data_IF_358195199627
#
_entry.id   IF_358195199627
#
_cell.length_a   1.000
_cell.length_b   1.000
_cell.length_c   1.000
_cell.angle_alpha   90.00
_cell.angle_beta   90.00
_cell.angle_gamma   90.00
#
_symmetry.space_group_name_H-M   'P 1'
#
loop_
_entity.id
_entity.type
_entity.pdbx_description
1 polymer ?
#
# COMPACT_ATOMS: atom_id res chain seq x y z
N UNK A 1 1.79 -35.30 58.08
CA UNK A 1 1.98 -36.61 58.15
C UNK A 1 2.16 -36.68 56.35
N UNK A 2 3.06 -36.17 56.09
CA UNK A 2 4.40 -37.56 55.32
C UNK A 2 3.86 -38.38 54.46
N UNK A 3 4.15 -38.48 52.52
CA UNK A 3 4.08 -39.26 51.72
C UNK A 3 4.16 -38.56 50.70
N UNK A 4 5.26 -38.45 49.73
CA UNK A 4 6.22 -39.03 49.03
C UNK A 4 5.34 -39.79 48.34
N UNK A 5 5.78 -40.72 46.75
CA UNK A 5 5.94 -41.52 46.58
C UNK A 5 6.54 -40.95 44.35
N UNK A 6 7.11 -40.61 44.13
CA UNK A 6 8.21 -41.88 43.56
C UNK A 6 7.62 -41.66 41.85
N UNK A 7 8.37 -41.18 40.75
CA UNK A 7 9.92 -41.72 39.70
C UNK A 7 9.12 -42.86 39.20
N UNK A 8 9.24 -43.02 37.76
CA UNK A 8 9.24 -44.30 36.92
C UNK A 8 9.79 -43.33 35.99
N UNK A 9 10.97 -43.62 35.08
CA UNK A 9 11.80 -43.41 34.07
C UNK A 9 11.60 -45.12 33.60
N UNK A 10 11.33 -44.91 32.28
CA UNK A 10 11.30 -46.11 31.13
C UNK A 10 12.24 -45.93 30.41
N UNK A 11 13.73 -46.14 29.77
CA UNK A 11 14.34 -46.16 28.46
C UNK A 11 13.82 -47.36 27.99
N UNK A 12 13.84 -47.18 26.57
CA UNK A 12 13.34 -48.49 25.60
C UNK A 12 14.39 -47.96 24.04
N UNK A 13 15.67 -48.02 24.52
CA UNK A 13 16.44 -48.16 22.78
C UNK A 13 15.86 -49.70 22.46
N UNK A 14 16.24 -49.67 21.03
CA UNK A 14 16.05 -50.83 20.23
C UNK A 14 16.52 -50.18 18.79
N UNK A 15 17.41 -50.30 18.25
CA UNK A 15 18.09 -50.69 16.96
C UNK A 15 17.88 -51.08 16.13
N UNK A 16 17.27 -51.20 14.69
CA UNK A 16 17.35 -51.95 13.91
C UNK A 16 17.65 -51.05 12.48
N UNK A 17 18.28 -51.29 11.37
CA UNK A 17 18.53 -50.53 10.12
C UNK A 17 17.41 -50.61 9.27
N UNK A 18 18.19 -49.88 7.84
CA UNK A 18 17.07 -49.69 6.90
C UNK A 18 17.31 -48.68 5.65
N UNK A 19 17.94 -48.24 5.42
CA UNK A 19 18.39 -47.73 4.02
C UNK A 19 17.83 -46.21 4.25
N UNK A 20 18.74 -45.66 3.39
CA UNK A 20 18.21 -44.04 2.40
C UNK A 20 17.61 -44.77 1.00
N UNK A 21 17.06 -43.28 0.91
CA UNK A 21 16.33 -43.06 -0.40
C UNK A 21 17.39 -42.09 -1.15
N UNK A 22 17.45 -42.42 -2.16
CA UNK A 22 18.23 -41.91 -3.30
C UNK A 22 17.93 -40.47 -3.58
N UNK A 23 19.26 -39.90 -3.85
CA UNK A 23 19.38 -38.47 -4.77
C UNK A 23 18.44 -37.96 -5.66
N UNK A 24 17.79 -37.44 -5.91
CA UNK A 24 17.13 -36.80 -7.13
C UNK A 24 18.02 -35.46 -7.14
N UNK A 25 18.82 -35.40 -8.27
CA UNK A 25 19.62 -34.16 -9.04
C UNK A 25 18.60 -33.49 -10.01
N UNK A 26 17.73 -32.70 -10.05
CA UNK A 26 16.69 -31.59 -11.01
C UNK A 26 17.02 -30.47 -10.90
N UNK A 27 17.69 -30.00 -11.78
CA UNK A 27 18.24 -28.28 -11.91
C UNK A 27 16.40 -27.50 -12.20
N UNK A 28 16.19 -26.80 -12.14
CA UNK A 28 15.63 -25.54 -12.46
C UNK A 28 16.06 -24.09 -12.09
N UNK A 29 16.99 -23.68 -12.49
CA UNK A 29 17.46 -22.78 -11.94
C UNK A 29 16.22 -21.41 -12.65
N UNK A 30 15.87 -20.60 -12.29
CA UNK A 30 15.39 -19.04 -12.70
C UNK A 30 14.89 -18.03 -12.09
N UNK A 31 14.95 -17.90 -10.77
CA UNK A 31 14.29 -16.49 -10.31
C UNK A 31 15.08 -16.19 -8.84
N UNK A 32 16.71 -16.21 -9.38
CA UNK A 32 17.33 -15.38 -7.72
C UNK A 32 18.22 -14.47 -8.12
N UNK A 33 17.98 -14.01 -9.66
CA UNK A 33 18.72 -12.88 -10.23
C UNK A 33 18.82 -11.46 -9.59
N UNK A 34 17.93 -11.07 -9.10
CA UNK A 34 17.40 -9.26 -8.86
C UNK A 34 18.25 -9.14 -6.91
N UNK A 35 18.50 -9.84 -5.75
CA UNK A 35 18.86 -9.73 -4.87
C UNK A 35 20.76 -10.16 -5.09
N UNK A 36 21.69 -10.32 -5.72
CA UNK A 36 22.71 -10.29 -6.05
C UNK A 36 23.83 -9.27 -6.44
N UNK A 37 23.42 -8.05 -7.43
CA UNK A 37 24.06 -7.27 -7.77
C UNK A 37 24.56 -5.96 -6.75
N UNK A 38 24.07 -6.16 -5.52
CA UNK A 38 24.36 -4.85 -4.63
C UNK A 38 25.24 -4.88 -3.62
N UNK A 39 26.46 -5.74 -4.23
CA UNK A 39 28.07 -6.25 -3.14
C UNK A 39 28.54 -6.10 -3.80
N UNK A 40 29.04 -5.79 -4.84
CA UNK A 40 30.54 -5.83 -5.21
C UNK A 40 31.02 -4.68 -6.36
N UNK A 41 30.98 -3.52 -5.90
CA UNK A 41 31.73 -2.41 -6.32
C UNK A 41 31.54 -1.21 -5.09
N UNK A 42 33.19 -1.59 -4.55
CA UNK A 42 33.50 -0.70 -3.44
C UNK A 42 34.84 -1.17 -3.52
N UNK A 43 35.97 -0.65 -4.31
CA UNK A 43 37.47 -0.56 -4.77
C UNK A 43 37.44 -0.27 -5.32
N UNK A 44 37.84 1.10 -6.11
CA UNK A 44 38.84 1.69 -6.50
C UNK A 44 38.88 3.05 -7.58
N UNK A 45 39.53 4.10 -7.03
CA UNK A 45 39.84 5.27 -7.50
C UNK A 45 39.52 6.34 -6.51
N UNK A 46 40.72 6.65 -5.56
CA UNK A 46 41.21 8.06 -5.35
C UNK A 46 42.43 7.84 -6.70
N UNK A 47 42.16 9.72 -6.88
CA UNK A 47 43.24 10.54 -7.33
C UNK A 47 42.87 10.94 -9.38
N UNK A 48 42.11 11.80 -9.00
CA UNK A 48 43.14 13.33 -9.79
C UNK A 48 42.64 14.83 -9.75
N UNK A 49 43.03 15.34 -9.56
CA UNK A 49 43.13 16.48 -9.19
C UNK A 49 42.68 18.06 -10.01
N UNK A 50 41.92 18.54 -10.21
CA UNK A 50 42.64 20.29 -10.98
C UNK A 50 41.93 20.41 -12.22
N UNK A 51 41.49 21.91 -11.79
CA UNK A 51 40.94 23.06 -12.44
C UNK A 51 40.79 22.62 -14.07
N UNK A 52 39.55 23.59 -14.33
CA UNK A 52 39.42 24.88 -14.90
C UNK A 52 38.19 25.42 -14.68
N UNK A 53 38.25 26.72 -14.11
CA UNK A 53 37.64 28.12 -14.38
C UNK A 53 37.32 28.18 -15.93
N UNK A 54 36.25 28.55 -16.36
CA UNK A 54 35.92 29.68 -17.59
C UNK A 54 34.67 30.27 -16.95
N UNK A 55 34.58 30.90 -17.06
CA UNK A 55 33.43 32.49 -17.61
C UNK A 55 32.91 32.47 -19.13
N UNK A 56 31.60 31.95 -19.39
CA UNK A 56 30.95 32.92 -20.38
C UNK A 56 29.43 33.46 -19.99
N UNK A 57 29.50 34.82 -19.96
CA UNK A 57 28.09 35.81 -20.18
C UNK A 57 28.01 35.70 -21.47
N UNK A 58 26.61 35.56 -21.63
CA UNK A 58 25.64 36.31 -22.48
C UNK A 58 24.14 35.91 -22.95
N UNK A 59 23.50 36.88 -22.88
CA UNK A 59 22.77 37.25 -23.58
C UNK A 59 21.37 37.01 -23.36
N UNK A 60 20.33 38.02 -22.43
CA UNK A 60 19.09 38.06 -22.70
C UNK A 60 18.58 38.32 -24.50
N UNK A 61 17.43 36.99 -24.89
CA UNK A 61 16.56 37.82 -25.75
C UNK A 61 14.89 37.39 -25.34
N UNK A 62 14.66 38.76 -25.55
CA UNK A 62 13.05 38.73 -25.13
C UNK A 62 12.82 38.20 -26.91
N UNK A 63 11.55 37.85 -26.93
CA UNK A 63 10.84 37.48 -27.62
C UNK A 63 9.46 37.49 -27.72
N UNK A 64 8.99 38.94 -27.86
CA UNK A 64 7.20 38.84 -27.28
C UNK A 64 6.96 37.92 -28.51
N UNK A 65 5.30 37.03 -27.97
CA UNK A 65 4.53 36.41 -28.73
C UNK A 65 3.43 37.39 -29.25
N UNK A 66 3.00 37.75 -30.49
CA UNK A 66 1.52 38.43 -30.65
C UNK A 66 1.36 37.35 -30.72
N UNK A 67 -0.51 38.07 -30.51
CA UNK A 67 -1.84 37.30 -30.32
C UNK A 67 -1.97 36.71 -31.71
N UNK A 68 -2.53 35.74 -32.07
CA UNK A 68 -3.20 35.54 -33.52
C UNK A 68 -4.54 35.31 -33.35
N UNK A 69 -5.94 36.30 -33.62
CA UNK A 69 -7.21 35.92 -33.88
C UNK A 69 -7.98 35.04 -33.69
N UNK A 70 -9.30 35.50 -33.22
CA UNK A 70 -10.26 34.85 -32.92
C UNK A 70 -10.87 33.60 -34.27
N UNK A 71 -10.71 32.44 -34.12
CA UNK A 71 -11.86 31.60 -35.16
C UNK A 71 -12.43 31.33 -34.31
N UNK A 72 -14.09 31.78 -34.76
CA UNK A 72 -15.15 31.23 -34.37
C UNK A 72 -15.52 29.98 -34.74
N UNK A 73 -16.00 29.22 -34.00
CA UNK A 73 -16.50 27.92 -33.98
C UNK A 73 -17.83 27.96 -33.77
N UNK A 74 -18.57 27.20 -34.79
CA UNK A 74 -20.18 27.32 -35.11
C UNK A 74 -20.25 26.19 -33.80
N UNK A 75 -21.74 26.93 -33.23
CA UNK A 75 -22.30 26.15 -32.42
C UNK A 75 -23.03 24.87 -33.04
N UNK A 76 -22.76 23.85 -32.09
CA UNK A 76 -23.06 22.20 -32.73
C UNK A 76 -24.30 22.59 -31.26
N UNK A 77 -25.64 22.07 -31.62
CA UNK A 77 -26.78 21.62 -30.42
C UNK A 77 -26.18 20.81 -29.27
N UNK A 78 -27.11 20.56 -28.43
CA UNK A 78 -27.29 19.74 -26.92
C UNK A 78 -27.09 18.92 -27.33
N UNK A 79 -26.29 17.84 -26.39
CA UNK A 79 -25.96 16.77 -26.13
C UNK A 79 -25.30 16.84 -24.74
N UNK A 80 -25.79 17.08 -23.44
CA UNK A 80 -25.34 17.50 -22.34
C UNK A 80 -26.33 16.42 -21.27
N UNK A 81 -25.89 14.96 -21.55
CA UNK A 81 -26.35 14.37 -19.96
C UNK A 81 -25.80 13.12 -20.03
N UNK A 82 -24.21 12.88 -19.60
CA UNK A 82 -23.48 11.80 -19.48
C UNK A 82 -22.30 12.18 -18.61
N UNK A 83 -22.59 13.37 -18.57
CA UNK A 83 -20.56 13.83 -17.46
C UNK A 83 -21.27 14.01 -16.38
N UNK A 84 -22.16 13.87 -15.82
CA UNK A 84 -22.89 14.67 -14.13
C UNK A 84 -22.67 12.98 -13.79
N UNK A 85 -23.57 12.33 -14.42
CA UNK A 85 -23.39 10.32 -13.82
C UNK A 85 -22.14 10.03 -13.07
N UNK A 86 -21.21 9.98 -14.11
CA UNK A 86 -19.94 9.47 -13.53
C UNK A 86 -19.05 10.14 -12.48
N UNK A 87 -19.28 11.83 -12.62
CA UNK A 87 -18.73 12.16 -11.39
C UNK A 87 -19.35 12.39 -10.35
N UNK A 88 -20.43 12.16 -9.91
CA UNK A 88 -21.40 12.00 -8.81
C UNK A 88 -21.47 10.33 -8.54
N UNK A 89 -20.86 9.25 -9.31
CA UNK A 89 -20.19 7.68 -8.93
C UNK A 89 -19.10 7.76 -8.79
N UNK A 90 -18.23 8.04 -9.20
CA UNK A 90 -16.71 8.59 -8.59
C UNK A 90 -16.79 8.44 -7.17
N UNK A 91 -17.22 10.11 -6.92
CA UNK A 91 -17.04 11.08 -5.73
C UNK A 91 -18.08 9.47 -4.12
N UNK A 92 -18.61 9.24 -4.58
CA UNK A 92 -19.59 8.19 -3.74
C UNK A 92 -18.65 6.95 -3.78
N UNK A 93 -17.88 6.35 -4.62
CA UNK A 93 -16.74 4.88 -4.43
C UNK A 93 -15.78 5.72 -4.18
N UNK A 94 -15.41 6.88 -4.32
CA UNK A 94 -14.33 7.60 -3.26
C UNK A 94 -14.52 7.69 -2.12
N UNK A 95 -15.97 7.84 -1.43
CA UNK A 95 -16.28 7.61 -0.16
C UNK A 95 -15.71 6.73 1.23
N UNK A 96 -15.09 7.15 2.01
CA UNK A 96 -14.76 6.24 2.97
C UNK A 96 -15.43 6.59 4.26
N UNK A 97 -16.12 5.25 4.94
CA UNK A 97 -16.82 5.09 6.24
C UNK A 97 -15.84 5.52 7.23
N UNK A 98 -16.58 6.02 8.16
CA UNK A 98 -15.93 6.03 9.76
C UNK A 98 -16.47 5.02 10.46
N UNK A 99 -15.57 3.71 10.90
CA UNK A 99 -16.07 2.49 12.15
C UNK A 99 -16.58 3.45 13.05
N UNK A 100 -17.85 2.71 13.29
CA UNK A 100 -18.91 3.08 14.69
C UNK A 100 -18.16 3.43 15.79
N UNK A 101 -17.97 4.28 16.52
CA UNK A 101 -17.40 4.74 17.42
C UNK A 101 -16.02 5.26 17.46
N UNK A 102 -15.57 5.45 16.62
CA UNK A 102 -14.20 5.97 15.93
C UNK A 102 -13.95 7.32 15.90
N UNK A 103 -13.08 8.08 16.51
CA UNK A 103 -12.74 9.64 15.44
C UNK A 103 -12.30 9.52 13.85
N UNK A 104 -12.74 10.26 13.68
CA UNK A 104 -12.37 10.57 12.15
C UNK A 104 -11.80 12.63 11.58
N UNK A 105 -10.78 12.41 10.45
CA UNK A 105 -11.05 13.51 10.13
C UNK A 105 -10.59 12.98 8.96
N UNK A 106 -11.29 14.03 7.12
CA UNK A 106 -11.38 13.28 6.01
C UNK A 106 -10.74 14.11 5.69
N UNK A 107 -9.37 13.61 5.08
CA UNK A 107 -8.54 14.11 4.54
C UNK A 107 -8.23 13.99 2.63
N UNK A 108 -8.84 14.93 1.84
CA UNK A 108 -8.49 14.55 0.45
C UNK A 108 -7.25 15.25 0.01
N UNK A 109 -6.75 14.07 -1.01
CA UNK A 109 -5.68 14.30 -1.27
C UNK A 109 -5.57 14.33 -2.71
N UNK A 110 -4.81 14.70 -3.75
CA UNK A 110 -4.84 14.63 -5.33
C UNK A 110 -5.19 13.23 -5.43
N UNK A 111 -4.92 11.95 -5.25
CA UNK A 111 -5.25 10.72 -5.38
C UNK A 111 -5.84 9.81 -4.36
N UNK A 112 -5.97 10.06 -3.69
CA UNK A 112 -6.20 9.27 -1.77
C UNK A 112 -6.93 10.13 -1.33
N UNK A 113 -7.91 9.58 -1.16
CA UNK A 113 -8.75 10.08 0.50
C UNK A 113 -8.52 9.15 1.34
N UNK A 114 -8.43 10.10 2.54
CA UNK A 114 -8.19 9.54 4.11
C UNK A 114 -8.96 9.47 5.13
N UNK A 115 -9.98 8.98 5.88
CA UNK A 115 -10.53 8.75 7.00
C UNK A 115 -9.01 8.67 8.17
N UNK A 116 -9.25 9.62 8.50
CA UNK A 116 -7.84 9.31 9.75
C UNK A 116 -8.48 9.44 10.95
N UNK A 117 -7.88 8.90 11.66
CA UNK A 117 -7.98 9.47 13.26
C UNK A 117 -7.43 9.58 13.81
N UNK A 118 -8.04 10.95 14.57
CA UNK A 118 -6.79 11.63 15.62
C UNK A 118 -6.28 11.09 17.08
N UNK A 119 -7.21 10.43 17.05
CA UNK A 119 -6.89 9.67 18.57
C UNK A 119 -5.77 8.70 18.39
N UNK A 120 -6.04 7.70 17.34
CA UNK A 120 -5.09 6.75 17.14
C UNK A 120 -4.16 7.04 16.59
N UNK A 121 -4.29 8.12 15.71
CA UNK A 121 -2.92 8.54 14.81
C UNK A 121 -2.34 8.17 14.15
N UNK A 122 -3.62 7.27 13.32
CA UNK A 122 -3.15 6.11 11.74
C UNK A 122 -4.66 6.80 11.18
N UNK A 123 -4.51 6.21 9.77
CA UNK A 123 -6.29 6.09 9.11
C UNK A 123 -7.22 4.67 9.52
N UNK A 124 -8.31 5.17 9.67
CA UNK A 124 -9.29 4.10 9.78
C UNK A 124 -9.19 3.80 8.07
N UNK A 125 -9.54 4.09 7.27
CA UNK A 125 -9.25 3.69 5.75
C UNK A 125 -8.66 5.02 5.28
N UNK A 126 -7.91 4.20 3.87
CA UNK A 126 -7.55 5.07 2.85
C UNK A 126 -8.21 4.63 1.80
N UNK A 127 -8.77 5.31 0.32
CA UNK A 127 -9.41 4.90 -0.57
C UNK A 127 -8.64 5.67 -1.19
N UNK A 128 -8.48 5.23 -2.72
CA UNK A 128 -7.95 5.52 -4.07
C UNK A 128 -8.53 4.80 -5.38
N UNK A 129 -8.33 5.47 -6.63
CA UNK A 129 -8.57 5.02 -7.85
C UNK A 129 -7.62 4.78 -8.41
N UNK A 130 -7.27 3.39 -9.19
CA UNK A 130 -6.12 2.88 -9.68
C UNK A 130 -6.63 2.03 -11.44
N UNK A 131 -5.79 3.19 -11.90
CA UNK A 131 -6.28 2.92 -13.89
C UNK A 131 -5.36 1.88 -14.34
N UNK A 132 -5.17 1.08 -15.37
CA UNK A 132 -4.81 0.68 -16.11
C UNK A 132 -3.41 2.12 -16.72
N UNK A 133 -4.05 3.05 -17.50
CA UNK A 133 -3.25 4.46 -17.76
C UNK A 133 -2.39 5.11 -16.56
N UNK A 134 -2.73 4.78 -15.14
CA UNK A 134 -1.86 4.84 -14.24
C UNK A 134 -0.99 3.85 -14.10
N UNK A 135 -1.25 2.70 -13.97
CA UNK A 135 0.17 1.80 -13.92
C UNK A 135 0.40 1.63 -15.06
N UNK A 136 0.16 1.67 -16.54
CA UNK A 136 1.37 2.28 -17.40
C UNK A 136 2.51 3.52 -17.14
N UNK A 137 1.84 4.25 -16.86
CA UNK A 137 2.91 5.56 -16.32
C UNK A 137 3.71 5.46 -15.21
N UNK A 138 3.18 4.76 -14.02
CA UNK A 138 3.51 3.96 -13.42
C UNK A 138 5.25 3.18 -13.35
N UNK A 139 5.46 1.91 -14.60
CA UNK A 139 6.11 1.49 -15.19
C UNK A 139 7.13 1.85 -15.98
N UNK A 140 6.51 2.73 -16.57
CA UNK A 140 7.36 3.47 -17.71
C UNK A 140 8.68 4.14 -17.49
N UNK A 141 9.34 4.20 -18.18
CA UNK A 141 10.46 4.77 -18.20
C UNK A 141 10.42 6.21 -17.24
N UNK A 142 10.69 6.90 -16.84
CA UNK A 142 10.96 8.19 -16.02
C UNK A 142 9.93 8.72 -14.87
N UNK A 143 9.49 7.15 -14.43
CA UNK A 143 8.49 7.19 -13.35
C UNK A 143 9.09 7.35 -12.08
N UNK A 144 8.08 8.57 -11.13
CA UNK A 144 8.89 8.71 -9.76
C UNK A 144 9.15 7.64 -8.80
N UNK A 145 10.39 7.99 -8.64
CA UNK A 145 11.30 6.82 -7.85
C UNK A 145 11.41 7.03 -6.22
N UNK A 146 10.48 6.40 -6.03
CA UNK A 146 10.81 5.88 -4.12
C UNK A 146 11.74 6.52 -3.59
N UNK A 147 13.12 6.53 -4.08
CA UNK A 147 14.12 6.89 -3.54
C UNK A 147 14.37 8.21 -3.16
N UNK A 148 13.79 9.02 -4.15
CA UNK A 148 13.68 10.74 -3.86
C UNK A 148 12.82 10.74 -2.68
N UNK A 149 11.74 9.99 -1.97
CA UNK A 149 10.50 10.57 -1.06
C UNK A 149 10.99 10.09 0.18
N UNK A 150 11.10 10.99 1.29
CA UNK A 150 10.88 10.51 2.48
C UNK A 150 9.46 10.65 3.41
N UNK A 151 9.42 9.52 4.06
CA UNK A 151 8.00 9.97 4.92
C UNK A 151 8.38 11.19 5.87
N UNK A 152 6.85 12.02 5.78
CA UNK A 152 6.58 13.44 6.04
C UNK A 152 5.29 13.44 7.24
N UNK A 153 5.75 14.56 7.91
CA UNK A 153 4.44 14.79 8.84
C UNK A 153 3.19 15.29 7.77
N UNK A 154 2.30 15.37 7.59
CA UNK A 154 0.96 16.23 7.41
C UNK A 154 1.09 17.47 8.29
N UNK A 155 1.38 18.72 7.61
CA UNK A 155 1.50 19.66 8.78
C UNK A 155 0.03 20.71 8.99
N UNK A 156 -0.96 20.38 7.44
CA UNK A 156 -2.27 20.56 7.50
C UNK A 156 -3.06 19.75 8.78
N UNK A 157 -2.89 18.55 9.39
CA UNK A 157 -3.12 17.64 10.38
C UNK A 157 -2.31 17.51 11.67
N UNK A 158 -2.82 18.14 12.57
CA UNK A 158 -2.47 18.61 14.04
C UNK A 158 -2.17 17.50 14.68
N UNK A 159 -2.19 16.31 14.77
CA UNK A 159 -2.22 15.11 15.18
C UNK A 159 -1.81 13.86 14.93
N UNK A 160 -1.19 14.50 13.22
CA UNK A 160 -0.32 13.62 12.09
C UNK A 160 1.06 13.12 13.11
N UNK A 161 1.19 12.12 13.26
CA UNK A 161 2.58 11.81 13.40
C UNK A 161 3.85 12.07 13.01
N UNK A 162 5.18 12.27 13.55
CA UNK A 162 6.67 12.74 13.12
C UNK A 162 6.94 11.20 12.90
N UNK A 163 7.62 11.02 11.68
CA UNK A 163 8.36 9.62 10.87
C UNK A 163 9.44 9.28 12.11
N UNK A 164 9.70 9.99 12.65
CA UNK A 164 10.90 9.19 13.94
C UNK A 164 10.18 8.97 15.56
N UNK A 165 8.69 9.06 15.37
CA UNK A 165 8.12 8.59 16.23
C UNK A 165 8.06 7.30 16.05
N UNK A 166 7.85 6.34 14.94
CA UNK A 166 8.51 4.50 14.89
C UNK A 166 9.20 4.21 14.85
N UNK A 167 10.68 5.23 15.08
CA UNK A 167 12.22 4.57 15.43
C UNK A 167 11.93 3.65 16.67
N UNK A 168 12.47 2.70 16.18
CA UNK A 168 12.84 1.52 17.75
C UNK A 168 11.63 0.86 17.85
N UNK A 169 10.29 1.01 17.39
CA UNK A 169 8.39 0.28 17.86
C UNK A 169 8.84 -1.34 17.47
N UNK A 170 9.77 -1.63 16.62
CA UNK A 170 9.63 -3.14 16.08
C UNK A 170 8.53 -3.16 14.77
N UNK A 171 8.16 -1.91 14.07
CA UNK A 171 7.18 -2.06 13.08
C UNK A 171 7.80 -1.37 12.29
N UNK A 172 7.35 -1.09 10.94
CA UNK A 172 7.26 -0.56 9.75
C UNK A 172 6.05 0.45 9.78
N UNK A 173 6.55 1.26 9.07
CA UNK A 173 5.39 2.50 8.35
C UNK A 173 4.92 1.76 7.21
N UNK A 174 3.83 1.16 7.89
CA UNK A 174 2.73 0.30 6.55
C UNK A 174 2.37 1.38 5.57
N UNK A 175 2.27 1.56 4.35
CA UNK A 175 1.18 2.48 3.36
C UNK A 175 0.25 1.50 3.28
N UNK A 176 -0.83 2.49 3.17
CA UNK A 176 -2.35 1.85 3.03
C UNK A 176 -2.34 2.36 1.69
N UNK A 177 -2.16 3.56 0.70
CA UNK A 177 -2.11 3.67 -0.27
C UNK A 177 -0.63 3.36 -0.74
N UNK A 178 -0.25 2.47 -1.80
CA UNK A 178 0.96 2.20 -1.82
C UNK A 178 1.89 3.32 -2.87
N UNK A 179 3.66 3.21 -2.20
CA UNK A 179 4.30 4.32 -3.08
C UNK A 179 4.17 3.40 -4.84
N UNK A 180 3.58 2.41 -5.13
CA UNK A 180 3.87 1.60 -6.29
C UNK A 180 2.98 2.15 -7.37
N UNK A 181 1.59 2.57 -6.96
CA UNK A 181 0.49 2.87 -7.51
C UNK A 181 0.32 4.22 -7.38
N UNK A 182 1.80 5.15 -7.12
CA UNK A 182 1.66 6.67 -7.00
C UNK A 182 2.60 7.28 -8.01
N UNK A 183 3.84 6.18 -8.39
CA UNK A 183 4.48 6.37 -9.41
C UNK A 183 4.90 7.23 -10.74
N UNK A 184 3.11 7.70 -11.08
CA UNK A 184 2.70 7.87 -12.29
C UNK A 184 2.86 9.62 -12.20
N UNK A 185 2.32 10.23 -10.87
CA UNK A 185 2.70 11.42 -10.21
C UNK A 185 3.51 12.16 -9.05
N UNK A 186 4.20 13.15 -9.57
CA UNK A 186 4.86 13.33 -8.20
C UNK A 186 4.40 13.89 -7.15
N UNK A 187 2.73 14.79 -7.34
CA UNK A 187 2.09 15.13 -6.00
C UNK A 187 1.46 13.47 -5.39
N UNK A 188 1.07 13.20 -6.05
CA UNK A 188 0.47 11.66 -5.84
C UNK A 188 1.81 10.92 -4.82
N UNK A 189 2.83 10.52 -5.48
CA UNK A 189 3.89 9.79 -5.14
C UNK A 189 4.50 10.76 -3.56
N UNK A 190 4.48 12.13 -3.75
CA UNK A 190 4.65 12.87 -2.25
C UNK A 190 3.74 12.71 -1.32
N UNK A 191 2.07 12.98 -1.58
CA UNK A 191 1.19 12.64 -0.25
C UNK A 191 1.00 10.91 -0.26
N UNK A 192 1.93 10.16 -0.89
CA UNK A 192 1.45 8.80 -0.01
C UNK A 192 2.44 8.57 0.55
N UNK A 193 3.31 9.59 0.70
CA UNK A 193 4.25 9.10 1.88
C UNK A 193 3.94 9.87 3.17
N UNK A 194 2.67 10.97 3.21
CA UNK A 194 2.54 11.37 4.19
C UNK A 194 1.94 10.37 5.63
N UNK A 195 2.69 10.70 6.69
CA UNK A 195 2.72 9.81 7.78
C UNK A 195 1.00 9.87 8.48
N UNK A 196 0.02 10.29 7.62
CA UNK A 196 -1.41 10.26 7.52
C UNK A 196 -2.37 8.92 6.71
N UNK A 197 -1.14 8.45 5.68
CA UNK A 197 -1.52 7.34 5.01
C UNK A 197 -1.01 6.02 5.56
N UNK A 198 0.10 6.48 6.78
CA UNK A 198 0.81 4.99 7.65
C UNK A 198 -0.11 4.01 8.74
N UNK A 199 0.33 3.04 9.12
CA UNK A 199 0.04 2.17 9.84
C UNK A 199 1.23 0.91 10.32
N UNK A 200 1.28 1.32 12.09
CA UNK A 200 2.27 0.27 12.57
C UNK A 200 2.03 -1.25 12.05
N UNK A 201 3.74 -1.31 11.03
CA UNK A 201 2.80 -2.95 10.71
C UNK A 201 3.85 -3.55 10.66
N UNK A 202 4.15 -5.21 11.13
CA UNK A 202 5.10 -5.94 10.89
C UNK A 202 5.65 -5.81 9.89
N UNK A 203 7.11 -5.66 10.27
CA UNK A 203 8.04 -5.66 9.36
C UNK A 203 8.17 -7.08 7.78
N UNK A 204 7.94 -8.01 8.75
CA UNK A 204 7.68 -8.94 7.75
C UNK A 204 6.36 -9.31 6.64
N UNK A 205 5.26 -8.92 7.26
CA UNK A 205 3.83 -8.97 6.62
C UNK A 205 4.19 -7.51 5.64
N UNK A 206 4.77 -6.53 6.10
CA UNK A 206 4.76 -5.00 5.17
C UNK A 206 5.48 -5.66 3.60
N UNK A 207 7.04 -6.37 4.20
CA UNK A 207 7.57 -6.90 2.84
C UNK A 207 7.63 -8.16 2.42
N UNK A 208 7.06 -8.90 2.74
CA UNK A 208 6.76 -9.63 1.67
C UNK A 208 5.09 -10.30 1.18
N UNK A 209 4.62 -10.04 2.23
CA UNK A 209 3.33 -10.93 2.07
C UNK A 209 2.17 -10.14 1.59
N UNK A 210 2.11 -8.40 2.22
CA UNK A 210 1.31 -7.55 1.58
C UNK A 210 1.71 -6.67 0.90
N UNK A 211 3.06 -6.77 0.43
CA UNK A 211 3.88 -6.21 -0.85
C UNK A 211 3.28 -7.59 -1.95
N UNK A 212 3.56 -8.77 -1.92
CA UNK A 212 2.63 -9.43 -3.13
C UNK A 212 1.71 -9.34 -3.36
N UNK A 213 0.43 -9.18 -2.20
CA UNK A 213 -0.86 -8.65 -2.78
C UNK A 213 -0.96 -7.52 -3.32
N UNK A 214 -0.33 -6.26 -3.03
CA UNK A 214 0.13 -4.70 -3.61
C UNK A 214 0.31 -5.16 -4.98
N UNK A 215 1.39 -5.77 -5.19
CA UNK A 215 2.06 -6.25 -7.14
C UNK A 215 0.83 -7.03 -7.60
N UNK A 216 -0.24 -7.76 -6.90
CA UNK A 216 -1.30 -8.26 -7.41
C UNK A 216 -2.43 -7.48 -8.25
N UNK A 217 -2.80 -5.98 -6.96
CA UNK A 217 -3.58 -4.99 -7.39
C UNK A 217 -3.23 -4.57 -8.49
N UNK A 218 -1.95 -4.39 -8.60
CA UNK A 218 -1.02 -3.40 -9.54
C UNK A 218 -1.09 -4.36 -10.99
N UNK A 219 -1.04 -5.56 -11.03
CA UNK A 219 -1.23 -6.22 -12.16
C UNK A 219 -3.00 -6.18 -12.48
N UNK A 220 -3.63 -6.33 -11.82
CA UNK A 220 -5.51 -6.37 -11.89
C UNK A 220 -5.75 -5.18 -12.23
N UNK A 221 -4.64 -4.01 -11.84
CA UNK A 221 -5.62 -2.92 -12.37
C UNK A 221 -5.50 -2.87 -13.93
N UNK A 222 -4.45 -2.91 -14.37
CA UNK A 222 -4.23 -3.22 -15.50
C UNK A 222 -4.85 -3.82 -16.62
N UNK A 223 -5.23 -5.55 -16.20
CA UNK A 223 -6.12 -5.90 -16.70
C UNK A 223 -7.58 -5.68 -16.95
N UNK A 224 -7.95 -5.06 -15.53
CA UNK A 224 -9.31 -4.91 -15.67
C UNK A 224 -9.70 -3.11 -15.45
N UNK A 225 -8.69 -2.48 -16.31
CA UNK A 225 -9.03 -1.39 -16.71
C UNK A 225 -8.82 -0.03 -15.51
N UNK A 226 -9.50 -0.32 -14.67
CA UNK A 226 -9.87 0.38 -13.01
C UNK A 226 -10.02 -0.55 -12.03
N UNK A 227 -9.31 -0.10 -11.35
CA UNK A 227 -10.16 -0.09 -9.56
C UNK A 227 -10.08 0.79 -8.80
N UNK A 228 -10.91 0.51 -7.81
CA UNK A 228 -11.38 1.37 -6.61
C UNK A 228 -10.89 -0.05 -5.42
N UNK A 229 -9.59 0.68 -4.84
CA UNK A 229 -9.30 0.41 -3.63
C UNK A 229 -9.43 0.82 -2.28
N UNK A 230 -9.51 0.01 -1.20
CA UNK A 230 -9.88 0.86 -0.23
C UNK A 230 -9.24 -0.23 0.59
N UNK A 231 -8.32 0.48 1.90
CA UNK A 231 -7.10 -0.04 2.77
C UNK A 231 -6.92 -0.10 4.10
N UNK A 232 -7.00 -0.45 5.25
CA UNK A 232 -7.11 0.24 6.67
C UNK A 232 -6.76 -0.83 7.39
N UNK A 233 -6.36 -0.62 8.92
CA UNK A 233 -6.31 -1.57 10.01
C UNK A 233 -7.59 -1.73 10.45
N UNK A 234 -7.48 -3.10 10.97
CA UNK A 234 -8.83 -3.43 11.73
C UNK A 234 -8.29 -3.60 13.46
N UNK A 235 -8.78 -2.64 14.28
CA UNK A 235 -8.53 -2.15 15.59
C UNK A 235 -8.64 -3.32 16.75
N UNK A 236 -7.91 -3.78 17.62
CA UNK A 236 -8.46 -4.59 19.55
C UNK A 236 -9.35 -4.02 19.83
N UNK A 237 -9.76 -4.08 20.74
CA UNK A 237 -10.23 -3.47 22.10
C UNK A 237 -9.48 -2.68 22.88
N UNK A 238 -8.20 -3.13 22.74
CA UNK A 238 -7.25 -2.64 23.44
C UNK A 238 -5.96 -2.55 22.90
N UNK A 239 -5.49 -1.54 21.77
CA UNK A 239 -4.29 -1.88 20.82
C UNK A 239 -3.12 -1.02 21.64
N UNK A 240 -1.89 -1.82 21.05
CA UNK A 240 -0.41 -1.66 21.69
C UNK A 240 -0.57 -0.38 21.59
N UNK A 241 0.29 0.57 22.01
CA UNK A 241 0.42 2.04 21.61
C UNK A 241 1.97 1.79 21.29
N UNK A 242 2.62 2.47 20.13
CA UNK A 242 4.10 3.06 20.09
C UNK A 242 4.17 4.52 20.15
N UNK A 243 4.99 5.31 19.53
CA UNK A 243 5.70 6.31 19.86
C UNK A 243 6.73 6.46 21.24
N UNK A 244 7.70 7.64 20.42
CA UNK A 244 8.45 8.06 21.54
C UNK A 244 8.00 8.38 23.21
N UNK A 245 7.49 9.76 23.08
CA UNK A 245 7.49 10.14 25.17
C UNK A 245 6.16 10.20 25.12
N UNK A 246 5.06 9.98 24.27
CA UNK A 246 3.46 9.62 24.34
C UNK A 246 2.89 8.45 24.17
N UNK A 247 3.69 7.75 23.34
CA UNK A 247 3.42 6.17 22.95
C UNK A 247 1.87 5.70 22.58
N UNK A 248 1.49 7.25 21.48
CA UNK A 248 0.09 7.43 21.06
C UNK A 248 -0.72 6.82 19.80
N UNK A 249 0.34 6.29 19.16
CA UNK A 249 -0.15 5.71 17.83
C UNK A 249 -0.32 4.35 18.19
N UNK A 250 -1.30 3.62 17.57
CA UNK A 250 -1.99 2.95 17.94
C UNK A 250 -1.65 1.59 16.76
N UNK A 251 -1.25 0.68 17.10
CA UNK A 251 -0.50 -0.80 16.03
C UNK A 251 -2.14 -1.62 16.30
N UNK A 252 -1.92 -1.69 14.86
CA UNK A 252 -3.44 -2.75 14.57
C UNK A 252 -3.55 -4.43 14.63
N UNK A 253 -4.40 -5.21 15.01
CA UNK A 253 -4.42 -6.24 14.96
C UNK A 253 -4.36 -6.90 13.86
N UNK A 254 -5.21 -6.55 12.89
CA UNK A 254 -5.00 -6.74 10.99
C UNK A 254 -5.15 -5.46 10.37
N UNK A 255 -5.31 -5.70 9.26
CA UNK A 255 -5.02 -5.25 8.13
C UNK A 255 -6.57 -5.89 6.95
N UNK A 256 -6.90 -4.37 6.48
CA UNK A 256 -8.06 -5.02 5.59
C UNK A 256 -7.52 -4.98 3.86
N UNK A 257 -7.78 -5.07 2.65
CA UNK A 257 -7.75 -4.43 1.76
C UNK A 257 -8.89 -5.18 0.55
N UNK A 258 -9.74 -4.36 0.68
CA UNK A 258 -10.93 -4.32 -0.52
C UNK A 258 -10.89 -4.15 -2.02
N UNK A 259 -10.70 -4.52 -3.05
CA UNK A 259 -10.80 -4.13 -4.54
C UNK A 259 -12.00 -4.16 -5.02
N UNK A 260 -12.15 -3.51 -5.51
CA UNK A 260 -13.39 -3.42 -6.15
C UNK A 260 -13.44 -2.97 -7.93
N UNK A 261 -13.96 -3.84 -8.76
CA UNK A 261 -13.80 -3.47 -10.47
C UNK A 261 -15.04 -3.25 -10.93
N UNK A 262 -14.77 -1.81 -10.80
CA UNK A 262 -16.44 -1.50 -11.38
C UNK A 262 -17.05 -1.71 -12.62
N UNK A 263 -15.65 -1.51 -13.93
CA UNK A 263 -16.44 -2.29 -15.35
C UNK A 263 -16.96 -4.24 -15.27
N UNK A 264 -16.38 -4.43 -14.09
CA UNK A 264 -16.55 -5.73 -13.94
C UNK A 264 -17.40 -6.37 -13.57
N UNK A 265 -17.93 -5.25 -12.65
CA UNK A 265 -19.13 -5.61 -11.57
C UNK A 265 -18.73 -6.74 -10.41
N UNK A 266 -17.33 -6.73 -9.80
CA UNK A 266 -16.87 -7.89 -9.27
C UNK A 266 -15.74 -7.14 -8.15
N UNK A 267 -16.11 -7.75 -6.53
CA UNK A 267 -15.15 -7.36 -6.01
C UNK A 267 -14.20 -8.53 -5.25
N UNK A 268 -13.07 -8.17 -4.29
CA UNK A 268 -12.75 -9.30 -3.34
C UNK A 268 -11.90 -8.46 -2.27
N UNK A 269 -12.18 -9.02 -1.19
CA UNK A 269 -11.71 -8.44 -0.15
C UNK A 269 -10.58 -9.33 0.55
N UNK A 270 -9.67 -9.00 1.71
CA UNK A 270 -8.97 -9.67 2.17
C UNK A 270 -8.03 -9.01 3.24
N UNK A 271 -7.99 -10.03 4.29
CA UNK A 271 -7.45 -9.71 5.88
C UNK A 271 -6.17 -10.43 6.26
N UNK A 272 -5.11 -9.64 6.58
CA UNK A 272 -4.31 -9.95 7.15
C UNK A 272 -3.89 -9.82 8.60
N UNK A 273 -3.54 -10.98 9.21
CA UNK A 273 -3.18 -10.36 11.07
C UNK A 273 -1.92 -9.50 10.47
N UNK A 274 -1.81 -8.83 11.59
CA UNK A 274 -0.50 -7.58 11.78
C UNK A 274 0.48 -8.86 12.07
N UNK A 275 1.04 -9.96 11.47
CA UNK A 275 2.22 -10.84 11.51
C UNK A 275 2.18 -11.54 10.59
N UNK A 276 3.41 -12.01 10.19
CA UNK A 276 3.91 -12.87 9.61
C UNK A 276 2.71 -14.30 9.11
N UNK A 277 2.42 -13.62 7.69
CA UNK A 277 1.32 -14.59 7.26
C UNK A 277 1.60 -15.17 6.06
N UNK A 278 2.08 -16.69 5.87
CA UNK A 278 2.88 -17.19 4.85
C UNK A 278 1.77 -18.07 4.15
N UNK A 279 2.40 -18.42 2.88
CA UNK A 279 0.67 -19.30 2.01
C UNK A 279 0.66 -18.22 0.70
N UNK A 280 -0.20 -18.58 -0.27
CA UNK A 280 -1.16 -18.24 -1.30
C UNK A 280 -2.11 -17.20 -0.98
N UNK A 281 -1.85 -15.83 -1.15
CA UNK A 281 -3.30 -14.80 -1.03
C UNK A 281 -4.66 -15.52 -0.79
N UNK A 282 -4.64 -16.58 -1.31
CA UNK A 282 -6.33 -17.13 -1.68
C UNK A 282 -6.75 -17.37 0.34
N UNK A 283 -5.62 -17.81 0.85
CA UNK A 283 -5.69 -18.02 2.30
C UNK A 283 -6.72 -16.97 2.60
N UNK A 284 -6.08 -15.81 2.67
CA UNK A 284 -6.62 -14.19 3.38
C UNK A 284 -8.10 -13.57 2.60
N UNK A 285 -8.13 -14.14 1.66
CA UNK A 285 -9.43 -13.83 1.10
C UNK A 285 -10.69 -13.94 1.79
N UNK A 286 -11.65 -12.28 1.44
CA UNK A 286 -12.39 -12.64 2.64
C UNK A 286 -13.72 -11.88 1.98
N UNK A 287 -15.05 -11.63 1.98
CA UNK A 287 -16.12 -10.87 1.54
C UNK A 287 -15.92 -9.50 2.05
N UNK A 288 -16.30 -8.52 1.20
CA UNK A 288 -16.30 -7.20 1.70
C UNK A 288 -17.11 -7.54 3.22
N UNK A 289 -18.21 -8.11 2.95
CA UNK A 289 -19.40 -8.39 4.13
C UNK A 289 -18.51 -8.19 5.70
N UNK A 290 -17.60 -9.67 5.29
CA UNK A 290 -17.07 -9.75 6.57
C UNK A 290 -15.74 -8.33 7.16
N UNK A 291 -15.10 -7.94 6.00
CA UNK A 291 -14.43 -6.71 6.31
C UNK A 291 -15.52 -5.54 7.25
N UNK A 292 -16.41 -5.62 6.45
CA UNK A 292 -17.88 -4.29 7.37
C UNK A 292 -17.83 -5.04 8.20
N UNK A 293 -18.40 -6.03 8.55
CA UNK A 293 -18.54 -6.57 9.82
C UNK A 293 -17.31 -6.97 10.98
N UNK A 294 -16.24 -7.05 10.29
CA UNK A 294 -14.69 -6.19 11.52
C UNK A 294 -14.59 -5.03 11.77
N UNK A 295 -15.06 -4.50 10.39
CA UNK A 295 -14.44 -2.87 10.70
C UNK A 295 -15.37 -1.52 11.34
N UNK A 296 -16.96 -2.46 11.23
CA UNK A 296 -17.32 -1.45 11.09
C UNK A 296 -18.39 -0.46 9.80
N UNK A 297 -17.07 -0.49 9.24
CA UNK A 297 -17.39 0.34 8.04
C UNK A 297 -18.72 -0.14 7.07
N UNK A 298 -18.95 0.57 6.36
CA UNK A 298 -20.11 0.75 5.40
C UNK A 298 -19.56 1.37 4.01
N UNK A 299 -19.28 0.44 2.82
CA UNK A 299 -18.67 0.52 1.34
C UNK A 299 -19.90 0.91 0.88
N UNK A 300 -19.64 1.63 -0.62
CA UNK A 300 -20.72 1.77 -1.62
C UNK A 300 -21.35 0.69 -1.68
N UNK A 301 -22.95 0.95 -1.45
CA UNK A 301 -23.89 0.03 -2.13
C UNK A 301 -23.57 -1.11 -4.09
N UNK A 302 -22.85 -0.08 -4.51
CA UNK A 302 -22.60 -0.71 -6.01
C UNK A 302 -21.36 -1.60 -5.79
N UNK A 303 -20.86 -2.36 -4.35
CA UNK A 303 -19.44 -2.96 -4.25
C UNK A 303 -20.37 -4.05 -3.82
N UNK A 304 -19.92 -5.37 -4.73
CA UNK A 304 -20.90 -6.70 -4.17
C UNK A 304 -20.39 -7.07 -3.46
N UNK A 305 -20.79 -7.54 -2.03
CA UNK A 305 -20.72 -7.39 -0.48
C UNK A 305 -20.52 -9.21 0.00
N UNK A 306 -21.34 -9.89 -1.16
CA UNK A 306 -21.08 -11.37 -0.62
C UNK A 306 -20.06 -11.96 -1.64
N UNK A 307 -19.48 -11.45 -2.73
CA UNK A 307 -18.03 -12.20 -3.28
C UNK A 307 -16.87 -12.71 -2.55
N UNK A 308 -16.40 -13.86 -2.76
CA UNK A 308 -15.52 -14.26 -2.04
C UNK A 308 -14.62 -15.54 -3.56
N UNK A 309 -14.78 -14.97 -4.68
CA UNK A 309 -14.46 -15.56 -5.79
C UNK A 309 -12.86 -15.31 -6.15
N UNK A 310 -11.66 -15.85 -5.51
CA UNK A 310 -10.54 -15.18 -5.90
C UNK A 310 -9.71 -15.80 -7.02
N UNK A 311 -10.50 -16.91 -7.66
CA UNK A 311 -10.14 -17.46 -8.93
C UNK A 311 -10.38 -16.47 -9.73
N UNK A 312 -11.77 -15.70 -9.92
CA UNK A 312 -12.03 -14.65 -11.04
C UNK A 312 -10.28 -13.36 -10.84
N UNK A 313 -9.45 -13.39 -9.90
CA UNK A 313 -8.42 -12.72 -9.82
C UNK A 313 -7.30 -13.10 -10.12
N UNK A 314 -7.30 -14.39 -10.27
CA UNK A 314 -6.18 -15.22 -10.99
C UNK A 314 -5.46 -14.76 -12.42
#
# INVERSE_FOLDING_TARGET
>A
MKQLVKIWVLVFAIVMGGALPPQVTGENTATSQWCAQAKSKKKSKKNKKKDKKNKKKSKKSNKSYMASPLVSLPTIGKTATTATSTSASHNALMAVGTPKGMSNQVLNYKTIRVNYNPTYRIPNCVAYELTATMVDMADAPGHENRKNYNYARDNSVKTCPENWEYRGSGYSRGHMAPAMDMRWDKTAMAQCFYMTNMCPQDTKLNNDHWRVLEEKVHRWAKRDKRLMVYTGPIMGKNPKMIGKDKQNIAVPDAFFKVIYAPEQGRAVAFIYDNKPCPGNISKYAVTVAEVERRTGLTFSSAIPKRQCNIDDWQ
#
